data_IF_969691570539
#
_entry.id   IF_969691570539
#
_cell.length_a   1.000
_cell.length_b   1.000
_cell.length_c   1.000
_cell.angle_alpha   90.00
_cell.angle_beta   90.00
_cell.angle_gamma   90.00
#
_symmetry.space_group_name_H-M   'P 1'
#
loop_
_entity.id
_entity.type
_entity.pdbx_description
1 polymer ?
#
# COMPACT_ATOMS: atom_id res chain seq x y z
N UNK A 1 4.91 -40.11 -0.46
CA UNK A 1 5.05 -40.56 -1.92
C UNK A 1 6.03 -40.38 -2.41
N UNK A 2 6.19 -41.22 -3.76
CA UNK A 2 7.80 -41.01 -4.38
C UNK A 2 8.03 -40.17 -5.10
N UNK A 3 9.00 -40.07 -5.97
CA UNK A 3 10.05 -39.36 -6.66
C UNK A 3 9.67 -40.24 -8.16
N UNK A 4 9.23 -39.70 -8.91
CA UNK A 4 8.96 -41.08 -10.31
C UNK A 4 10.55 -41.03 -11.19
N UNK A 5 11.11 -40.11 -10.98
CA UNK A 5 12.54 -40.35 -11.32
C UNK A 5 13.82 -41.04 -10.61
N UNK A 6 13.70 -40.58 -9.45
CA UNK A 6 14.37 -41.26 -8.42
C UNK A 6 14.19 -42.12 -7.49
N UNK A 7 12.82 -42.85 -7.53
CA UNK A 7 11.94 -43.73 -6.30
C UNK A 7 12.37 -42.55 -4.98
N UNK A 8 12.92 -41.38 -4.68
CA UNK A 8 13.45 -41.28 -3.34
C UNK A 8 11.83 -40.64 -2.79
N UNK A 9 11.22 -40.59 -1.20
CA UNK A 9 10.36 -39.60 -0.80
C UNK A 9 10.29 -38.76 -0.87
N UNK A 10 9.32 -37.81 -1.46
CA UNK A 10 8.58 -36.81 -1.53
C UNK A 10 8.07 -36.03 -0.57
N UNK A 11 8.25 -34.90 0.15
CA UNK A 11 7.75 -34.03 0.78
C UNK A 11 6.37 -33.44 0.76
N UNK A 12 6.01 -33.11 1.49
CA UNK A 12 4.71 -32.92 1.20
C UNK A 12 4.90 -31.05 0.95
N UNK A 13 3.87 -30.96 -0.48
CA UNK A 13 4.25 -29.84 -1.51
C UNK A 13 5.26 -29.25 -1.77
N UNK A 14 6.18 -30.67 -2.17
CA UNK A 14 7.53 -29.63 -2.92
C UNK A 14 7.04 -30.12 -4.33
N UNK A 15 7.77 -28.94 -5.01
CA UNK A 15 7.70 -28.43 -6.06
C UNK A 15 8.67 -29.48 -7.18
N UNK A 16 10.36 -29.54 -6.63
CA UNK A 16 11.11 -30.66 -7.00
C UNK A 16 11.38 -31.76 -5.91
N UNK A 17 11.95 -32.36 -6.57
CA UNK A 17 12.93 -33.62 -5.73
C UNK A 17 13.66 -32.95 -5.28
N UNK A 18 13.96 -32.84 -3.70
CA UNK A 18 15.21 -32.42 -2.95
C UNK A 18 16.84 -33.37 -3.37
N UNK A 19 15.92 -34.79 -4.02
CA UNK A 19 17.22 -35.65 -4.30
C UNK A 19 18.04 -35.23 -5.96
N UNK A 20 17.20 -35.72 -6.94
CA UNK A 20 17.49 -35.49 -7.93
C UNK A 20 17.02 -34.47 -8.65
N UNK A 21 16.59 -33.12 -7.97
CA UNK A 21 16.22 -31.76 -8.94
C UNK A 21 14.58 -31.86 -9.78
N UNK A 22 14.22 -33.20 -10.00
CA UNK A 22 13.20 -32.77 -11.04
C UNK A 22 11.67 -32.45 -10.83
N UNK A 23 11.17 -31.68 -11.56
CA UNK A 23 9.59 -31.57 -10.80
C UNK A 23 8.82 -32.79 -10.39
N UNK A 24 8.37 -32.21 -9.60
CA UNK A 24 7.23 -33.42 -8.98
C UNK A 24 5.94 -33.41 -10.14
N UNK A 25 5.28 -34.51 -10.26
CA UNK A 25 4.22 -34.89 -10.90
C UNK A 25 2.86 -33.52 -10.50
N UNK A 26 3.24 -33.23 -9.36
CA UNK A 26 2.26 -32.24 -8.74
C UNK A 26 2.72 -31.06 -8.52
N UNK A 27 3.79 -30.56 -9.30
CA UNK A 27 4.60 -29.37 -8.81
C UNK A 27 3.68 -28.13 -9.60
N UNK A 28 2.99 -28.39 -10.50
CA UNK A 28 1.90 -27.42 -10.88
C UNK A 28 1.14 -27.07 -9.87
N UNK A 29 0.47 -28.16 -9.19
CA UNK A 29 -0.68 -28.00 -8.55
C UNK A 29 -0.06 -27.09 -7.33
N UNK A 30 1.11 -27.59 -6.42
CA UNK A 30 1.96 -26.64 -5.67
C UNK A 30 2.14 -25.53 -5.69
N UNK A 31 2.61 -25.47 -6.83
CA UNK A 31 3.08 -24.31 -7.18
C UNK A 31 1.51 -23.13 -7.04
N UNK A 32 0.23 -23.72 -7.79
CA UNK A 32 -0.67 -22.96 -7.66
C UNK A 32 -1.17 -22.51 -6.52
N UNK A 33 -1.52 -23.53 -5.64
CA UNK A 33 -1.34 -23.63 -4.09
C UNK A 33 -0.41 -21.98 -3.35
N UNK A 34 0.95 -22.56 -3.80
CA UNK A 34 1.28 -21.65 -2.79
C UNK A 34 1.74 -20.08 -3.70
N UNK A 35 1.14 -20.23 -4.75
CA UNK A 35 0.65 -18.83 -5.78
C UNK A 35 -0.63 -17.89 -5.05
N UNK A 36 -1.73 -19.31 -4.83
CA UNK A 36 -3.05 -18.66 -3.80
C UNK A 36 -2.58 -18.16 -2.03
N UNK A 37 -1.78 -19.13 -1.85
CA UNK A 37 -1.38 -18.50 -0.27
C UNK A 37 -0.93 -17.31 -0.35
N UNK A 38 0.55 -17.43 -1.08
CA UNK A 38 1.13 -15.58 -1.01
C UNK A 38 -0.28 -14.72 -1.51
N UNK A 39 -0.96 -14.59 -2.41
CA UNK A 39 -2.14 -13.80 -2.98
C UNK A 39 -2.81 -13.76 -1.75
N UNK A 40 -3.38 -14.73 -0.63
CA UNK A 40 -4.19 -14.64 0.07
C UNK A 40 -3.24 -13.23 1.47
N UNK A 41 -2.21 -14.31 1.56
CA UNK A 41 -1.19 -13.55 2.68
C UNK A 41 -1.23 -12.00 2.44
N UNK A 42 -0.71 -11.94 1.40
CA UNK A 42 -0.32 -10.73 0.80
C UNK A 42 -1.65 -9.65 0.97
N UNK A 43 -2.85 -10.09 0.17
CA UNK A 43 -4.17 -9.18 0.73
C UNK A 43 -4.51 -9.15 2.03
N UNK A 44 -4.10 -9.47 3.16
CA UNK A 44 -4.53 -9.72 4.64
C UNK A 44 -4.21 -8.78 5.08
N UNK A 45 -3.70 -7.76 4.67
CA UNK A 45 -3.75 -6.02 5.23
C UNK A 45 -4.75 -5.10 4.38
N UNK A 46 -5.64 -5.41 3.33
CA UNK A 46 -6.86 -4.62 2.73
C UNK A 46 -8.10 -5.42 3.41
N UNK A 47 -7.90 -4.70 4.95
CA UNK A 47 -9.38 -5.46 5.83
C UNK A 47 -10.11 -4.39 5.45
N UNK A 48 -11.54 -4.69 5.99
CA UNK A 48 -12.69 -3.72 6.67
C UNK A 48 -12.11 -2.97 7.72
N UNK A 49 -11.91 -1.64 7.50
CA UNK A 49 -11.83 -0.88 8.43
C UNK A 49 -12.54 0.46 9.10
N UNK A 50 -13.11 0.41 10.53
CA UNK A 50 -14.15 1.73 10.63
C UNK A 50 -13.43 3.08 10.33
N UNK A 51 -14.49 3.52 9.47
CA UNK A 51 -14.42 4.68 8.94
C UNK A 51 -14.14 5.93 9.40
N UNK A 52 -15.33 5.76 10.92
CA UNK A 52 -14.96 7.18 11.93
C UNK A 52 -13.92 6.63 12.70
N UNK A 53 -13.49 5.52 12.96
CA UNK A 53 -12.08 5.35 13.73
C UNK A 53 -10.41 5.70 12.90
N UNK A 54 -10.08 5.71 11.28
CA UNK A 54 -9.60 6.35 10.49
C UNK A 54 -10.01 7.83 10.60
N UNK A 55 -10.71 7.86 10.91
CA UNK A 55 -10.83 9.69 10.73
C UNK A 55 -10.44 10.35 11.80
N UNK A 56 -10.73 9.81 13.22
CA UNK A 56 -10.38 10.15 14.37
C UNK A 56 -8.72 10.08 14.12
N UNK A 57 -7.92 9.34 14.29
CA UNK A 57 -6.38 9.16 13.54
C UNK A 57 -5.93 9.43 12.74
N UNK A 58 -6.72 10.08 11.63
CA UNK A 58 -6.24 10.94 10.75
C UNK A 58 -5.91 12.32 11.35
N UNK A 59 -7.33 12.75 11.98
CA UNK A 59 -6.97 14.34 12.56
C UNK A 59 -5.98 14.47 13.27
N UNK A 60 -6.25 13.35 14.23
CA UNK A 60 -5.46 13.45 15.74
C UNK A 60 -4.10 12.90 16.09
N UNK A 61 -3.09 12.19 14.87
CA UNK A 61 -1.96 12.89 13.91
C UNK A 61 -1.73 13.50 12.91
N UNK A 62 -2.33 14.44 12.95
CA UNK A 62 -2.26 15.78 11.89
C UNK A 62 -1.43 14.45 10.07
N UNK A 63 -2.63 14.04 9.87
CA UNK A 63 -2.37 13.02 8.84
C UNK A 63 -0.99 12.13 8.58
N UNK A 64 -0.19 12.19 9.96
CA UNK A 64 0.33 10.88 10.17
C UNK A 64 0.16 9.57 10.00
N UNK A 65 -1.13 9.41 10.42
CA UNK A 65 -1.72 7.95 10.40
C UNK A 65 -2.20 7.52 8.66
N UNK A 66 -2.24 8.98 7.78
CA UNK A 66 -2.35 8.20 6.29
C UNK A 66 -1.12 7.42 5.65
N UNK A 67 0.30 8.64 5.89
CA UNK A 67 1.67 8.19 5.74
C UNK A 67 1.79 6.69 6.07
N UNK A 68 1.11 6.44 7.55
CA UNK A 68 1.37 4.64 8.22
C UNK A 68 1.08 3.79 7.03
N UNK A 69 -0.48 4.36 6.81
CA UNK A 69 -1.63 3.39 6.22
C UNK A 69 -1.37 2.71 4.64
N UNK A 70 -0.62 3.48 4.00
CA UNK A 70 0.06 3.35 3.07
C UNK A 70 1.17 2.43 2.95
N UNK A 71 2.46 2.51 4.10
CA UNK A 71 3.13 1.93 4.51
C UNK A 71 2.42 0.76 4.64
N UNK A 72 1.86 0.26 5.54
CA UNK A 72 1.37 -0.96 5.73
C UNK A 72 0.61 -1.54 4.78
N UNK A 73 0.09 -0.88 3.83
CA UNK A 73 -0.52 -1.40 2.47
C UNK A 73 0.12 -1.93 1.50
N UNK A 74 1.22 -1.45 0.86
CA UNK A 74 2.06 -0.96 0.00
C UNK A 74 2.08 -2.88 -0.45
N UNK A 75 2.06 -3.67 -0.01
CA UNK A 75 2.61 -4.96 -0.50
C UNK A 75 1.41 -5.18 -0.69
N UNK A 76 -0.18 -5.30 -0.30
CA UNK A 76 -0.78 -5.96 -0.66
C UNK A 76 -1.38 -5.23 -2.25
N UNK A 77 -1.38 -3.66 -1.79
CA UNK A 77 -1.75 -2.81 -3.38
C UNK A 77 -0.85 -3.02 -4.51
N UNK A 78 0.51 -3.80 -4.49
CA UNK A 78 1.31 -4.27 -5.32
C UNK A 78 1.34 -6.14 -5.90
N UNK A 79 0.05 -6.25 -4.79
CA UNK A 79 -0.38 -7.32 -4.79
C UNK A 79 -1.58 -7.67 -5.88
N UNK A 80 -2.19 -7.09 -5.63
CA UNK A 80 -3.43 -6.36 -6.72
C UNK A 80 -3.06 -6.37 -8.12
N UNK A 81 -1.90 -5.25 -8.68
CA UNK A 81 -1.65 -5.49 -10.12
C UNK A 81 0.05 -5.34 -10.09
N UNK A 82 0.22 -7.05 -10.53
CA UNK A 82 1.52 -6.95 -10.98
C UNK A 82 2.44 -6.20 -11.72
N UNK A 83 1.50 -5.52 -12.76
CA UNK A 83 2.15 -4.58 -14.21
C UNK A 83 2.31 -3.40 -13.48
N UNK A 84 1.49 -2.90 -12.17
CA UNK A 84 2.01 -1.34 -12.07
C UNK A 84 2.27 -1.52 -10.45
N UNK A 85 3.52 -2.08 -10.78
CA UNK A 85 4.03 -2.47 -8.94
C UNK A 85 4.10 -0.38 -8.53
N UNK A 86 3.82 -0.32 -7.22
CA UNK A 86 4.07 0.87 -7.00
C UNK A 86 5.39 1.42 -5.98
N UNK A 87 6.55 1.73 -6.50
CA UNK A 87 7.83 2.00 -5.61
C UNK A 87 7.73 1.94 -4.38
N UNK A 88 8.25 1.16 -3.27
CA UNK A 88 8.29 1.13 -1.88
C UNK A 88 9.05 2.51 -1.87
N UNK A 89 10.30 3.02 -2.48
CA UNK A 89 11.04 4.19 -2.14
C UNK A 89 9.98 5.70 -1.91
N UNK A 90 8.90 5.66 -2.72
CA UNK A 90 8.19 6.86 -3.03
C UNK A 90 7.38 6.75 -1.41
N UNK A 91 6.57 5.34 -1.36
CA UNK A 91 5.78 5.32 -0.12
C UNK A 91 6.55 6.02 1.19
N UNK A 92 7.73 5.26 1.24
CA UNK A 92 8.83 5.29 2.36
C UNK A 92 9.30 7.04 2.22
N UNK A 93 9.82 7.83 0.95
CA UNK A 93 9.96 8.89 1.36
C UNK A 93 8.82 9.96 1.62
N UNK A 94 6.99 9.73 1.69
CA UNK A 94 5.85 10.41 2.07
C UNK A 94 6.15 9.89 3.41
N UNK A 95 6.45 8.97 4.12
CA UNK A 95 6.81 8.83 5.56
C UNK A 95 7.44 9.44 6.15
N UNK A 96 8.84 9.39 5.35
CA UNK A 96 9.98 10.40 5.67
C UNK A 96 9.47 11.62 5.73
N UNK A 97 9.27 12.50 4.72
CA UNK A 97 9.06 13.78 4.86
C UNK A 97 7.61 14.01 6.10
N UNK A 98 6.55 13.74 6.01
CA UNK A 98 5.54 13.63 6.61
C UNK A 98 5.98 13.74 7.94
N UNK A 99 7.37 12.72 8.69
CA UNK A 99 7.76 12.74 10.12
C UNK A 99 8.45 13.73 10.12
N UNK A 100 9.39 14.24 9.42
CA UNK A 100 10.33 15.38 9.29
C UNK A 100 9.36 16.68 9.67
N UNK A 101 8.26 16.57 8.92
CA UNK A 101 7.03 18.42 8.89
C UNK A 101 6.86 18.33 10.31
N UNK A 102 6.27 17.26 10.70
CA UNK A 102 5.42 16.64 12.28
C UNK A 102 6.84 17.41 13.31
N UNK A 103 8.09 16.56 12.95
CA UNK A 103 9.20 17.03 14.27
C UNK A 103 9.09 18.26 13.94
N UNK A 104 9.06 19.21 12.68
CA UNK A 104 10.09 20.66 12.38
C UNK A 104 8.46 21.43 13.14
N UNK A 105 7.45 20.73 12.80
CA UNK A 105 6.27 21.47 14.24
C UNK A 105 6.36 21.50 15.29
N UNK A 106 6.89 20.72 16.39
CA UNK A 106 7.49 20.25 17.48
C UNK A 106 8.63 21.01 18.13
N UNK A 107 9.57 21.06 17.93
CA UNK A 107 10.88 22.08 17.29
C UNK A 107 11.13 23.41 17.98
N UNK A 108 11.08 23.87 18.43
CA UNK A 108 11.60 25.33 18.74
C UNK A 108 12.27 26.03 17.97
N UNK A 109 11.60 26.87 17.10
CA UNK A 109 12.27 27.89 15.92
C UNK A 109 14.09 28.34 16.27
N UNK A 110 13.98 28.82 17.45
CA UNK A 110 15.71 29.02 18.28
C UNK A 110 16.26 27.71 17.67
N UNK A 111 15.98 26.62 18.25
CA UNK A 111 16.62 25.42 17.79
C UNK A 111 16.94 25.14 16.58
N UNK A 112 15.99 25.05 15.51
CA UNK A 112 16.33 25.35 14.04
C UNK A 112 17.14 26.34 13.72
N UNK A 113 16.97 27.13 13.66
CA UNK A 113 17.91 28.41 13.03
C UNK A 113 19.43 27.94 13.80
N UNK A 114 19.51 27.54 15.13
CA UNK A 114 21.10 27.17 15.69
C UNK A 114 21.67 26.19 14.81
N UNK A 115 20.65 24.93 14.41
CA UNK A 115 20.99 23.43 14.13
C UNK A 115 21.39 23.97 12.40
N UNK A 116 20.63 24.56 11.76
CA UNK A 116 20.62 24.57 10.17
C UNK A 116 21.93 26.21 10.27
N UNK A 117 22.01 26.91 11.06
CA UNK A 117 22.68 28.14 10.97
C UNK A 117 21.54 28.94 9.51
N UNK A 118 20.11 28.83 10.12
CA UNK A 118 19.12 30.01 9.31
C UNK A 118 18.88 30.67 10.30
N UNK A 119 18.38 32.27 9.47
CA UNK A 119 17.55 33.53 9.79
C UNK A 119 16.07 32.88 10.44
N UNK A 120 15.58 33.64 10.87
CA UNK A 120 13.74 33.96 11.02
C UNK A 120 13.39 33.22 9.60
N UNK A 121 13.72 34.18 9.00
CA UNK A 121 12.76 34.05 7.22
C UNK A 121 13.03 32.26 6.93
N UNK A 122 14.35 31.93 6.62
CA UNK A 122 15.19 30.57 6.25
C UNK A 122 14.09 29.64 6.98
N UNK A 123 14.23 29.87 8.22
CA UNK A 123 13.38 28.77 9.08
C UNK A 123 12.01 28.86 8.53
N UNK A 124 10.93 29.96 8.26
CA UNK A 124 9.76 30.21 7.75
C UNK A 124 10.08 29.60 6.21
N UNK A 125 10.45 29.57 5.46
CA UNK A 125 10.80 28.84 4.37
C UNK A 125 10.75 27.63 4.25
N UNK A 126 11.82 27.08 4.64
CA UNK A 126 12.24 25.50 5.77
C UNK A 126 10.87 25.09 5.44
N UNK A 127 9.81 25.63 6.16
CA UNK A 127 8.54 25.22 6.75
C UNK A 127 7.48 25.30 5.78
N UNK A 128 7.64 25.95 5.03
CA UNK A 128 6.85 26.41 4.00
C UNK A 128 6.85 25.47 2.96
N UNK A 129 8.44 25.04 2.42
CA UNK A 129 8.64 24.31 1.66
C UNK A 129 8.37 22.87 1.68
N UNK A 130 9.00 22.41 3.18
CA UNK A 130 8.57 21.23 3.89
C UNK A 130 7.23 20.47 3.48
N UNK A 131 5.96 21.56 3.96
CA UNK A 131 4.81 21.28 4.03
C UNK A 131 4.54 21.41 2.39
N UNK A 132 4.77 21.82 1.59
CA UNK A 132 4.48 21.82 -0.08
C UNK A 132 4.86 20.40 -0.64
N UNK A 133 6.40 19.96 0.10
CA UNK A 133 6.83 18.66 -0.48
C UNK A 133 5.90 17.59 0.35
N UNK A 134 5.50 17.85 1.41
CA UNK A 134 4.78 16.83 1.81
C UNK A 134 3.57 16.48 1.72
N UNK A 135 2.50 17.78 1.30
CA UNK A 135 1.74 17.69 0.79
C UNK A 135 1.44 17.21 -0.70
N UNK A 136 2.24 17.26 -1.27
CA UNK A 136 2.94 16.79 -3.06
C UNK A 136 2.97 15.22 -3.29
N UNK A 137 3.81 15.15 -2.32
CA UNK A 137 4.48 13.55 -2.40
C UNK A 137 3.48 12.82 -1.41
N UNK A 138 2.09 12.95 -0.48
CA UNK A 138 1.48 12.60 -0.30
C UNK A 138 -0.23 12.89 -1.66
N UNK A 139 -0.06 13.77 -2.24
CA UNK A 139 -0.83 13.59 -3.43
C UNK A 139 -0.52 12.64 -4.19
N UNK A 140 0.62 12.56 -4.86
CA UNK A 140 0.89 11.56 -5.57
C UNK A 140 0.92 10.64 -5.23
N UNK A 141 1.31 10.09 -4.05
CA UNK A 141 0.98 8.47 -3.41
C UNK A 141 -0.83 8.21 -3.38
N UNK A 142 -1.39 9.00 -2.88
CA UNK A 142 -2.49 8.97 -2.90
C UNK A 142 -2.90 8.51 -4.19
N UNK A 143 -2.95 9.29 -5.23
CA UNK A 143 -3.40 9.33 -6.92
C UNK A 143 -2.64 7.68 -7.51
N UNK A 144 -1.51 7.67 -6.87
CA UNK A 144 -1.23 6.12 -7.24
C UNK A 144 -1.79 4.50 -6.98
N UNK A 145 -2.06 5.00 -5.89
CA UNK A 145 -2.90 3.95 -5.17
C UNK A 145 -4.26 3.88 -5.68
N UNK A 146 -5.34 5.10 -5.69
CA UNK A 146 -6.16 5.41 -6.50
C UNK A 146 -6.13 4.15 -7.98
N UNK A 147 -5.22 4.75 -8.65
CA UNK A 147 -5.20 3.83 -10.00
C UNK A 147 -4.93 2.38 -9.87
N UNK A 148 -4.03 2.00 -8.65
CA UNK A 148 -4.32 0.45 -8.48
C UNK A 148 -5.42 -0.14 -8.19
N UNK A 149 -6.39 0.20 -7.25
CA UNK A 149 -7.69 0.14 -7.29
C UNK A 149 -8.65 0.24 -8.49
N UNK A 150 -8.60 0.95 -9.47
CA UNK A 150 -9.31 1.07 -10.70
C UNK A 150 -8.82 0.29 -11.30
N UNK A 151 -7.39 0.25 -11.69
CA UNK A 151 -7.18 -1.09 -12.35
C UNK A 151 -7.22 -2.53 -11.98
N UNK A 152 -7.31 -2.75 -10.66
CA UNK A 152 -7.80 -3.55 -10.18
C UNK A 152 -9.34 -4.25 -10.66
N UNK A 153 -10.34 -3.43 -10.36
CA UNK A 153 -11.58 -3.44 -10.47
C UNK A 153 -12.20 -3.51 -12.03
N UNK A 154 -11.22 -2.87 -12.76
CA UNK A 154 -11.47 -3.05 -14.01
C UNK A 154 -11.10 -4.54 -14.60
N UNK A 155 -10.47 -5.71 -14.33
CA UNK A 155 -10.29 -6.58 -14.18
C UNK A 155 -11.54 -7.46 -14.27
N UNK A 156 -12.40 -7.19 -13.32
CA UNK A 156 -13.78 -7.91 -12.51
C UNK A 156 -14.74 -6.89 -13.25
N UNK A 157 -14.57 -5.81 -13.83
CA UNK A 157 -16.04 -5.38 -13.80
C UNK A 157 -15.58 -4.29 -15.68
N UNK A 158 -16.77 -4.02 -16.31
CA UNK A 158 -16.15 -3.20 -17.63
C UNK A 158 -15.40 -1.98 -16.84
N UNK A 159 -14.38 -1.63 -17.28
CA UNK A 159 -13.94 -0.59 -17.48
C UNK A 159 -14.27 1.15 -16.93
N UNK A 160 -15.52 1.23 -17.73
CA UNK A 160 -16.22 2.49 -17.58
C UNK A 160 -17.32 2.74 -16.27
N UNK A 161 -17.23 1.22 -15.57
CA UNK A 161 -17.97 0.78 -14.76
C UNK A 161 -17.17 0.96 -13.42
N UNK A 162 -15.75 0.41 -13.42
CA UNK A 162 -14.86 0.40 -12.73
C UNK A 162 -14.54 1.82 -12.50
N UNK A 163 -14.23 2.72 -13.06
CA UNK A 163 -13.64 4.14 -12.92
C UNK A 163 -14.79 4.93 -12.33
N UNK A 164 -15.84 4.70 -12.53
CA UNK A 164 -16.73 5.62 -12.12
C UNK A 164 -17.41 4.94 -10.56
N UNK A 165 -17.47 3.82 -10.43
CA UNK A 165 -17.44 3.13 -8.97
C UNK A 165 -16.43 2.80 -8.51
N UNK A 166 -15.58 3.16 -8.46
CA UNK A 166 -14.34 2.78 -7.50
C UNK A 166 -13.41 4.64 -7.43
N UNK A 167 -13.10 4.99 -5.95
CA UNK A 167 -12.42 6.35 -5.79
C UNK A 167 -12.51 7.17 -7.30
N UNK A 168 -14.38 7.54 -7.66
CA UNK A 168 -14.35 8.67 -8.85
C UNK A 168 -13.99 9.70 -8.28
N UNK A 169 -13.98 10.19 -7.45
CA UNK A 169 -13.44 11.95 -6.76
C UNK A 169 -11.93 11.85 -7.27
N UNK A 170 -11.95 12.44 -7.98
CA UNK A 170 -10.08 13.19 -7.74
C UNK A 170 -9.49 14.04 -6.45
N UNK A 171 -10.29 14.83 -6.83
CA UNK A 171 -10.99 16.13 -5.24
C UNK A 171 -11.05 15.42 -4.09
N UNK A 172 -11.49 14.42 -4.15
CA UNK A 172 -12.25 13.42 -3.02
C UNK A 172 -10.86 12.82 -2.64
N UNK A 173 -9.70 12.12 -3.53
CA UNK A 173 -8.49 11.79 -3.44
C UNK A 173 -7.47 12.67 -2.92
N UNK A 174 -7.23 13.97 -3.22
CA UNK A 174 -6.65 15.02 -3.13
C UNK A 174 -6.90 15.47 -1.82
N UNK A 175 -8.25 15.78 -1.17
CA UNK A 175 -8.35 16.23 -0.12
C UNK A 175 -8.14 15.30 0.98
N UNK A 176 -8.41 14.15 0.96
CA UNK A 176 -8.95 13.11 1.81
C UNK A 176 -8.22 11.81 1.74
N UNK A 177 -7.12 11.83 0.89
CA UNK A 177 -5.98 10.77 0.82
C UNK A 177 -6.33 9.73 0.96
N UNK A 178 -5.51 8.88 2.33
CA UNK A 178 -5.82 7.55 3.10
C UNK A 178 -7.36 7.47 3.09
N UNK A 179 -7.85 8.41 3.93
CA UNK A 179 -9.42 8.36 4.47
C UNK A 179 -10.39 7.42 3.24
N UNK A 180 -10.46 8.23 1.83
CA UNK A 180 -11.10 7.93 1.22
C UNK A 180 -10.70 6.88 0.20
N UNK A 181 -9.32 6.37 0.45
CA UNK A 181 -8.89 5.09 -0.21
C UNK A 181 -9.26 3.87 0.07
N UNK A 182 -9.79 4.06 1.96
CA UNK A 182 -10.23 3.14 3.16
C UNK A 182 -11.46 2.86 2.30
N UNK A 183 -12.21 4.32 2.56
CA UNK A 183 -13.99 4.03 1.86
C UNK A 183 -13.59 3.12 0.66
N UNK A 184 -13.13 3.38 -0.05
CA UNK A 184 -13.19 2.94 -1.42
C UNK A 184 -12.74 1.16 -1.05
N UNK A 185 -11.94 0.83 0.32
CA UNK A 185 -11.61 -0.75 -0.05
C UNK A 185 -12.43 -1.54 0.63
N UNK A 186 -13.02 -0.77 1.56
CA UNK A 186 -14.32 -1.19 2.41
C UNK A 186 -15.44 -1.26 1.18
N UNK A 187 -15.62 -0.56 0.28
CA UNK A 187 -16.87 -0.56 -0.75
C UNK A 187 -16.43 -1.86 -1.56
N UNK A 188 -15.09 -1.69 -1.65
CA UNK A 188 -14.63 -2.74 -3.01
C UNK A 188 -14.92 -4.53 -2.16
N UNK A 189 -14.78 -4.71 -0.82
CA UNK A 189 -14.91 -5.84 -0.17
C UNK A 189 -16.46 -5.89 -0.06
N UNK A 190 -17.14 -4.51 0.47
CA UNK A 190 -18.73 -5.46 0.42
C UNK A 190 -19.50 -5.70 -1.21
N UNK A 191 -18.55 -5.46 -2.21
CA UNK A 191 -18.97 -5.28 -3.01
C UNK A 191 -18.28 -7.56 -3.80
N UNK A 192 -17.58 -7.57 -2.89
CA UNK A 192 -17.05 -8.85 -3.18
C UNK A 192 -15.54 -9.15 -4.02
N UNK A 193 -15.41 -7.84 -4.69
CA UNK A 193 -14.77 -7.60 -5.77
C UNK A 193 -12.75 -7.64 -4.88
N UNK A 194 -12.70 -7.58 -4.00
CA UNK A 194 -11.63 -7.18 -2.54
C UNK A 194 -12.07 -9.06 -1.75
N UNK A 195 -12.18 -10.20 -2.08
CA UNK A 195 -11.98 -11.07 -1.00
C UNK A 195 -10.64 -11.44 0.10
N UNK A 196 -10.28 -11.01 0.65
CA UNK A 196 -9.49 -11.29 1.73
C UNK A 196 -9.30 -12.67 2.33
N UNK A 197 -10.08 -13.43 2.32
CA UNK A 197 -10.55 -14.87 2.86
C UNK A 197 -10.97 -16.22 1.47
N UNK A 198 -10.91 -15.70 0.54
CA UNK A 198 -10.79 -16.42 -0.87
C UNK A 198 -9.29 -17.06 -1.17
#
# INVERSE_FOLDING_TARGET
MNCKHCGAPLPTGALSCPYCTASTPYAEKNLEELTRQRKKASLGTLKNASLGLATLLYFFTFGFYGSLWYLLRLRSFNALDPKVTFPFPAVLANFLVTLCFLAFLMIDNSILQATFGLTADGVSDLMGWSMLLAMGVATYVAFAFRRILQNYAAKHLERSVAVQTIAPSGVMTFLFGALYLQATVNRMIAMELLNPQL
#
